data_IF_609521836504
#
_entry.id   IF_609521836504
#
_cell.length_a   1.000
_cell.length_b   1.000
_cell.length_c   1.000
_cell.angle_alpha   90.00
_cell.angle_beta   90.00
_cell.angle_gamma   90.00
#
_symmetry.space_group_name_H-M   'P 1'
#
loop_
_entity.id
_entity.type
_entity.pdbx_description
1 polymer ?
#
# COMPACT_ATOMS: atom_id res chain seq x y z
N UNK A 1 21.90 22.90 -20.27
CA UNK A 1 20.18 22.44 -19.57
C UNK A 1 19.94 21.38 -18.61
N UNK A 2 20.26 21.55 -17.53
CA UNK A 2 19.84 20.28 -16.34
C UNK A 2 18.17 20.26 -16.79
N UNK A 3 17.46 19.51 -17.48
CA UNK A 3 15.43 19.31 -16.97
C UNK A 3 15.46 18.40 -15.48
N UNK A 4 15.16 19.00 -14.83
CA UNK A 4 14.97 18.63 -13.49
C UNK A 4 13.72 17.71 -13.34
N UNK A 5 14.20 16.05 -13.23
CA UNK A 5 13.27 15.04 -13.87
C UNK A 5 12.50 14.70 -12.46
N UNK A 6 11.29 14.45 -12.18
CA UNK A 6 10.95 13.90 -11.05
C UNK A 6 10.69 12.72 -11.29
N UNK A 7 10.12 11.68 -9.49
CA UNK A 7 9.65 10.62 -9.92
C UNK A 7 8.04 10.33 -10.21
N UNK A 8 7.81 9.44 -11.17
CA UNK A 8 5.70 8.94 -10.68
C UNK A 8 5.79 8.98 -9.34
N UNK A 9 4.57 9.77 -8.71
CA UNK A 9 4.11 9.96 -7.43
C UNK A 9 2.73 8.65 -7.52
N UNK A 10 3.12 7.68 -6.32
CA UNK A 10 2.12 6.54 -6.20
C UNK A 10 1.29 6.98 -4.85
N UNK A 11 0.08 7.33 -5.06
CA UNK A 11 -0.68 7.42 -4.20
C UNK A 11 -2.06 6.34 -3.66
N UNK A 12 -2.64 6.20 -2.21
CA UNK A 12 -3.56 5.43 -1.91
C UNK A 12 -4.82 6.14 -2.39
N UNK A 13 -5.82 5.12 -3.09
CA UNK A 13 -6.97 5.80 -3.58
C UNK A 13 -8.15 5.20 -2.63
N UNK A 14 -7.96 4.45 -2.05
CA UNK A 14 -8.70 3.78 -1.27
C UNK A 14 -9.36 4.50 -0.10
N UNK A 15 -10.15 4.52 -0.12
CA UNK A 15 -10.64 5.76 1.11
C UNK A 15 -10.66 4.67 2.48
N UNK A 16 -11.58 3.58 2.33
CA UNK A 16 -11.82 3.00 3.46
C UNK A 16 -10.37 3.04 4.26
N UNK A 17 -9.94 3.00 5.46
CA UNK A 17 -9.11 2.59 6.42
C UNK A 17 -9.16 1.58 7.12
N UNK A 18 -9.87 0.79 7.02
CA UNK A 18 -10.42 -0.62 7.49
C UNK A 18 -9.99 -1.78 6.69
N UNK A 19 -9.19 -2.55 7.20
CA UNK A 19 -9.12 -4.44 6.75
C UNK A 19 -9.77 -4.91 7.43
N UNK A 20 -10.60 -6.34 6.99
CA UNK A 20 -11.66 -6.96 7.96
C UNK A 20 -11.18 -8.51 7.04
N UNK A 21 -10.66 -8.55 6.28
CA UNK A 21 -10.41 -9.87 6.33
C UNK A 21 -8.21 -9.81 5.71
N UNK A 22 -7.77 -11.44 5.82
CA UNK A 22 -6.30 -11.68 5.87
C UNK A 22 -5.90 -11.45 4.13
N UNK A 23 -7.04 -11.62 3.18
CA UNK A 23 -6.43 -11.40 1.90
C UNK A 23 -7.66 -9.72 1.47
N UNK A 24 -7.07 -9.27 1.22
CA UNK A 24 -7.43 -7.65 0.59
C UNK A 24 -6.77 -6.86 -0.72
N UNK A 25 -7.73 -5.79 -1.03
CA UNK A 25 -6.92 -5.18 -2.05
C UNK A 25 -7.26 -4.39 -1.88
N UNK A 26 -5.81 -3.11 -2.25
CA UNK A 26 -6.19 -1.96 -2.13
C UNK A 26 -5.89 -0.88 -3.78
N UNK A 27 -6.39 0.05 -3.83
CA UNK A 27 -6.16 0.26 -5.67
C UNK A 27 -5.42 1.65 -5.16
N UNK A 28 -4.20 2.40 -5.92
CA UNK A 28 -3.34 3.23 -6.34
C UNK A 28 -3.47 3.85 -7.30
N UNK A 29 -3.12 4.97 -7.03
CA UNK A 29 -3.38 5.98 -8.35
C UNK A 29 -1.64 6.40 -8.33
N UNK A 30 -1.43 6.47 -10.00
CA UNK A 30 -0.18 6.98 -10.21
C UNK A 30 -0.27 8.53 -10.81
N UNK A 31 0.10 9.37 -10.06
CA UNK A 31 -0.34 11.22 -9.81
C UNK A 31 -0.45 12.08 -11.80
N UNK A 32 1.20 12.00 -11.88
CA UNK A 32 1.10 12.07 -13.03
C UNK A 32 1.78 10.92 -14.32
N UNK A 33 1.27 11.04 -15.77
CA UNK A 33 1.49 9.95 -16.62
C UNK A 33 3.34 10.42 -16.71
N UNK A 34 4.18 9.20 -16.57
CA UNK A 34 5.58 9.04 -17.19
C UNK A 34 5.82 9.99 -18.22
N UNK A 35 6.98 10.45 -18.99
CA UNK A 35 6.96 11.02 -19.58
C UNK A 35 8.35 11.86 -19.51
N UNK A 36 8.71 13.08 -20.75
CA UNK A 36 9.86 13.81 -20.71
C UNK A 36 10.17 14.20 -19.10
N UNK A 37 9.90 14.27 -18.61
CA UNK A 37 10.13 15.30 -17.26
C UNK A 37 9.79 14.28 -15.73
N UNK A 38 8.59 13.20 -16.04
CA UNK A 38 8.67 12.25 -15.14
C UNK A 38 8.61 10.91 -15.31
N UNK A 39 9.96 10.14 -14.66
CA UNK A 39 10.54 8.91 -14.84
C UNK A 39 9.80 7.78 -14.22
N UNK A 40 9.48 6.85 -14.34
CA UNK A 40 9.34 5.25 -13.60
C UNK A 40 9.63 5.38 -12.18
N UNK A 41 8.93 5.17 -11.47
CA UNK A 41 9.22 5.08 -10.18
C UNK A 41 8.60 3.26 -9.54
N UNK A 42 9.48 2.57 -8.73
CA UNK A 42 9.41 1.36 -8.23
C UNK A 42 8.96 1.74 -6.66
N UNK A 43 7.46 1.61 -6.30
CA UNK A 43 7.37 1.14 -4.97
C UNK A 43 6.94 -0.15 -4.46
N UNK A 44 7.52 -0.05 -3.23
CA UNK A 44 7.24 -1.37 -2.19
C UNK A 44 6.47 -0.80 -1.08
N UNK A 45 5.46 -1.94 -0.96
CA UNK A 45 3.93 -1.56 -0.45
C UNK A 45 3.65 -2.69 0.79
N UNK A 46 3.57 -2.25 2.04
CA UNK A 46 3.18 -3.55 2.66
C UNK A 46 2.23 -2.67 3.93
N UNK A 47 1.66 -3.52 5.03
CA UNK A 47 1.40 -3.34 6.17
C UNK A 47 2.61 -3.67 7.28
N UNK A 48 2.45 -2.50 7.94
CA UNK A 48 3.23 -2.78 9.77
C UNK A 48 2.14 -2.67 11.00
N UNK A 49 2.63 -2.88 11.97
CA UNK A 49 2.01 -2.66 13.61
C UNK A 49 2.14 -1.47 13.51
N UNK A 50 2.51 -1.45 15.16
CA UNK A 50 2.44 0.49 15.72
C UNK A 50 3.75 0.29 16.21
N UNK A 51 4.40 -0.93 16.31
CA UNK A 51 6.14 -0.60 16.24
C UNK A 51 6.60 -1.08 14.67
N UNK A 52 6.26 -1.09 13.81
CA UNK A 52 6.68 -1.00 12.92
C UNK A 52 7.18 -2.37 11.58
N UNK A 53 6.75 -3.48 12.47
CA UNK A 53 7.00 -4.61 12.23
C UNK A 53 5.96 -5.35 10.98
N UNK A 54 6.51 -5.58 9.82
CA UNK A 54 5.62 -6.05 8.74
C UNK A 54 4.59 -6.98 8.88
N UNK A 55 3.62 -7.04 8.88
CA UNK A 55 2.65 -8.00 9.16
C UNK A 55 1.33 -8.36 7.53
N UNK A 56 1.86 -7.56 6.54
CA UNK A 56 1.29 -8.49 5.19
C UNK A 56 2.91 -8.75 4.87
N UNK A 57 2.43 -9.53 3.44
CA UNK A 57 3.41 -9.78 2.74
C UNK A 57 4.05 -8.11 1.97
N UNK A 58 5.02 -8.45 0.53
CA UNK A 58 5.64 -7.05 0.21
C UNK A 58 4.74 -7.11 -1.28
N UNK A 59 4.07 -6.18 -1.53
CA UNK A 59 3.52 -5.90 -3.31
C UNK A 59 4.59 -4.63 -3.62
N UNK A 60 5.19 -5.16 -4.87
CA UNK A 60 5.93 -4.26 -5.65
C UNK A 60 5.04 -3.47 -6.85
N UNK A 61 4.94 -1.85 -6.95
CA UNK A 61 4.08 -1.48 -7.65
C UNK A 61 4.76 -0.30 -8.95
N UNK A 62 4.95 -0.51 -9.92
CA UNK A 62 6.19 -0.17 -11.04
C UNK A 62 5.15 0.80 -11.46
N UNK A 63 5.29 2.47 -10.84
CA UNK A 63 4.22 3.47 -11.99
C UNK A 63 5.16 4.00 -12.82
N UNK A 64 4.72 3.20 -13.94
CA UNK A 64 5.59 3.66 -15.22
C UNK A 64 4.21 3.92 -16.12
N UNK A 65 2.69 4.28 -16.21
CA UNK A 65 1.96 4.44 -16.76
C UNK A 65 2.27 5.90 -17.55
N UNK A 66 2.02 5.81 -18.94
CA UNK A 66 2.11 6.99 -19.73
C UNK A 66 0.68 7.90 -19.93
N UNK A 67 -0.27 7.14 -20.31
CA UNK A 67 -1.54 7.07 -20.46
C UNK A 67 -2.08 8.66 -19.58
N UNK A 68 -2.68 9.84 -20.65
CA UNK A 68 -3.01 10.96 -19.80
C UNK A 68 -4.38 10.21 -19.36
N UNK A 69 -5.37 9.49 -19.29
CA UNK A 69 -6.28 9.26 -18.96
C UNK A 69 -6.49 8.83 -17.68
N UNK A 70 -6.52 9.18 -16.68
CA UNK A 70 -6.58 8.70 -14.73
C UNK A 70 -6.92 7.59 -14.59
N UNK A 71 -7.81 6.85 -14.84
CA UNK A 71 -8.70 5.47 -14.72
C UNK A 71 -7.50 4.45 -15.21
N UNK A 72 -6.57 4.89 -15.76
CA UNK A 72 -5.76 3.77 -16.68
C UNK A 72 -4.26 3.99 -16.06
N UNK A 73 -4.45 4.88 -15.14
CA UNK A 73 -2.96 5.00 -14.13
C UNK A 73 -3.36 4.56 -12.31
N UNK A 74 -4.36 3.43 -12.25
CA UNK A 74 -5.06 2.97 -11.32
C UNK A 74 -4.56 1.51 -11.04
N UNK A 75 -3.70 1.27 -10.18
CA UNK A 75 -3.27 0.10 -9.54
C UNK A 75 -3.98 -0.87 -8.25
N UNK A 76 -4.78 -2.12 -9.07
CA UNK A 76 -5.07 -2.72 -8.22
C UNK A 76 -4.31 -3.81 -7.18
N UNK A 77 -3.54 -3.56 -5.97
CA UNK A 77 -2.73 -4.44 -5.41
C UNK A 77 -3.43 -5.28 -4.56
N UNK A 78 -3.54 -6.43 -4.50
CA UNK A 78 -3.87 -7.46 -3.55
C UNK A 78 -2.57 -7.49 -2.30
N UNK A 79 -3.11 -7.92 -1.21
CA UNK A 79 -2.07 -7.56 0.26
C UNK A 79 -2.45 -9.49 0.77
N UNK A 80 -1.43 -10.11 0.77
CA UNK A 80 -2.13 -10.97 2.34
C UNK A 80 -2.00 -10.99 3.74
N UNK A 81 -2.41 -10.19 4.44
CA UNK A 81 -2.00 -10.63 6.07
C UNK A 81 -1.21 -11.81 6.47
N UNK A 82 -0.65 -11.38 7.40
CA UNK A 82 0.15 -12.73 8.15
C UNK A 82 -0.95 -13.66 8.79
N UNK A 83 -0.90 -14.74 9.59
CA UNK A 83 -1.81 -15.43 9.77
C UNK A 83 -1.75 -15.15 11.55
N UNK A 84 -2.72 -14.32 12.25
CA UNK A 84 -2.35 -14.30 13.55
C UNK A 84 -3.63 -13.32 14.06
N UNK A 85 -3.53 -13.38 15.20
CA UNK A 85 -4.65 -12.37 16.17
C UNK A 85 -4.43 -10.89 15.87
N UNK A 86 -5.60 -9.80 15.05
CA UNK A 86 -5.35 -8.23 15.17
C UNK A 86 -6.02 -7.85 16.14
N UNK A 87 -5.34 -6.96 17.22
CA UNK A 87 -6.06 -6.17 17.93
C UNK A 87 -6.98 -5.14 16.83
N UNK A 88 -8.29 -4.85 16.58
CA UNK A 88 -9.01 -3.52 16.32
C UNK A 88 -8.67 -2.44 16.70
N UNK A 89 -8.24 -2.12 18.00
CA UNK A 89 -7.65 -0.76 19.18
C UNK A 89 -6.67 -0.30 18.30
N UNK A 90 -5.93 -1.38 17.95
CA UNK A 90 -4.38 -1.08 17.51
C UNK A 90 -4.81 0.29 16.44
N UNK A 91 -3.37 1.03 15.82
CA UNK A 91 -2.93 1.53 14.56
C UNK A 91 -2.00 0.45 13.94
N UNK A 92 -2.49 0.39 12.96
CA UNK A 92 -1.81 -0.42 11.77
C UNK A 92 -0.97 0.82 10.47
N UNK A 93 0.01 0.31 10.18
CA UNK A 93 0.05 1.50 9.30
C UNK A 93 0.35 0.78 7.67
N UNK A 94 -0.09 1.49 7.02
CA UNK A 94 0.42 1.13 5.14
C UNK A 94 1.44 1.47 4.74
N UNK A 95 2.59 1.03 4.49
CA UNK A 95 3.95 1.71 3.87
C UNK A 95 3.97 1.75 2.80
N UNK A 96 3.95 3.21 2.00
CA UNK A 96 4.09 3.23 0.84
C UNK A 96 5.74 3.54 0.22
N UNK A 97 7.07 3.06 0.40
CA UNK A 97 7.87 3.07 0.05
C UNK A 97 8.55 3.10 -1.52
N UNK A 98 9.38 4.26 -1.71
CA UNK A 98 10.77 3.48 -2.65
C UNK A 98 12.14 4.31 -2.32
N UNK A 99 12.97 4.23 -3.28
CA UNK A 99 14.49 4.07 -2.89
C UNK A 99 15.12 5.12 -2.40
N UNK A 100 13.92 6.63 -2.86
CA UNK A 100 14.93 8.03 -3.15
C UNK A 100 14.25 8.57 -2.25
N UNK A 101 12.80 8.80 -1.93
CA UNK A 101 11.55 9.64 -0.84
C UNK A 101 11.26 8.86 0.36
N UNK A 102 11.05 9.90 0.93
CA UNK A 102 10.44 9.99 2.22
C UNK A 102 9.66 8.85 2.15
N UNK A 103 8.99 7.67 2.97
CA UNK A 103 8.32 6.78 3.07
C UNK A 103 6.97 7.66 3.23
N UNK A 104 6.11 7.73 2.57
CA UNK A 104 4.60 7.36 3.37
C UNK A 104 3.65 6.43 3.86
N UNK A 105 3.14 7.09 5.13
CA UNK A 105 2.57 6.43 5.97
C UNK A 105 1.23 6.83 6.05
N UNK A 106 0.35 5.30 6.00
CA UNK A 106 -1.28 5.90 6.41
C UNK A 106 -1.54 4.63 7.63
N UNK A 107 -2.17 5.30 8.62
CA UNK A 107 -3.00 4.66 9.30
C UNK A 107 -4.48 3.83 9.01
N UNK A 108 -4.12 2.66 9.42
CA UNK A 108 -5.41 1.71 9.41
C UNK A 108 -5.73 0.83 10.26
N UNK A 109 -6.80 0.52 10.71
CA UNK A 109 -7.22 -0.63 11.74
C UNK A 109 -7.57 -2.09 11.12
N UNK A 110 -7.22 -2.69 11.94
CA UNK A 110 -7.25 -4.27 10.95
C UNK A 110 -8.41 -5.01 12.10
N UNK A 111 -9.72 -5.39 11.23
CA UNK A 111 -10.58 -5.61 12.23
C UNK A 111 -11.52 -7.08 11.70
N UNK A 112 -10.70 -8.29 12.07
CA UNK A 112 -11.14 -9.54 11.51
C UNK A 112 -11.44 -10.07 12.39
N UNK A 113 -13.41 -10.03 12.13
CA UNK A 113 -13.94 -10.72 13.17
C UNK A 113 -13.93 -12.35 13.66
N UNK A 114 -12.94 -13.10 13.43
CA UNK A 114 -12.11 -14.42 13.31
C UNK A 114 -11.13 -14.41 14.26
N UNK A 115 -10.40 -13.59 14.24
CA UNK A 115 -8.71 -13.73 15.10
C UNK A 115 -8.57 -14.63 16.16
N UNK A 116 -9.77 -14.42 16.99
CA UNK A 116 -10.06 -14.81 18.45
C UNK A 116 -10.23 -16.21 18.27
N UNK A 117 -11.26 -16.71 17.24
CA UNK A 117 -11.87 -18.07 17.58
C UNK A 117 -11.14 -19.17 17.65
N UNK A 118 -10.08 -19.51 16.67
CA UNK A 118 -9.25 -20.92 16.47
C UNK A 118 -8.08 -21.17 17.79
N UNK A 119 -8.64 -20.88 18.57
CA UNK A 119 -8.56 -21.75 19.94
C UNK A 119 -9.25 -23.14 19.68
N UNK A 120 -8.67 -24.09 19.55
CA UNK A 120 -9.03 -25.17 19.61
C UNK A 120 -8.38 -25.72 21.00
N UNK A 121 -9.15 -25.80 21.33
CA UNK A 121 -9.65 -26.51 22.81
C UNK A 121 -9.61 -27.81 22.05
N UNK A 122 -8.70 -28.92 22.39
CA UNK A 122 -8.79 -30.33 22.57
C UNK A 122 -7.89 -30.57 23.22
#
# INVERSE_FOLDING_TARGET
KYVEVSNAELKLLSESRKVSNLLFSLDFFQKQPVGDKVQPCAYTIYMTDDEGVPVSDRQTVIADRTSLNASERVFRVRFNLKAGAYDSKKIYRLVIANDTDVPEEVAFHIDIAFADDFGFDL
#
